data_IF_328794535758
#
_entry.id   IF_328794535758
#
_cell.length_a   1.000
_cell.length_b   1.000
_cell.length_c   1.000
_cell.angle_alpha   90.00
_cell.angle_beta   90.00
_cell.angle_gamma   90.00
#
_symmetry.space_group_name_H-M   'P 1'
#
loop_
_entity.id
_entity.type
_entity.pdbx_description
1 polymer ?
#
# COMPACT_ATOMS: atom_id res chain seq x y z
N UNK A 1 4.34 -6.54 -7.49
CA UNK A 1 4.46 -4.99 -7.61
C UNK A 1 4.38 -3.96 -6.46
N UNK A 2 3.81 -4.78 -5.09
CA UNK A 2 4.45 -4.14 -3.78
C UNK A 2 6.19 -3.87 -3.73
N UNK A 3 6.57 -5.10 -4.21
CA UNK A 3 7.82 -5.15 -4.04
C UNK A 3 8.91 -3.61 -4.80
N UNK A 4 8.02 -3.33 -5.91
CA UNK A 4 8.92 -2.93 -6.46
C UNK A 4 8.50 -1.51 -5.86
N UNK A 5 7.72 -1.10 -5.43
CA UNK A 5 7.73 0.03 -4.80
C UNK A 5 8.42 0.26 -3.87
N UNK A 6 8.85 -0.94 -3.07
CA UNK A 6 9.36 -0.64 -1.74
C UNK A 6 10.53 -1.08 -1.96
N UNK A 7 11.35 -1.66 -2.93
CA UNK A 7 12.79 -1.30 -3.76
C UNK A 7 12.98 0.06 -3.83
N UNK A 8 12.16 0.54 -4.71
CA UNK A 8 12.08 1.82 -5.42
C UNK A 8 12.59 3.20 -4.10
N UNK A 9 11.96 2.96 -3.19
CA UNK A 9 11.83 3.60 -1.76
C UNK A 9 12.91 3.58 -1.26
N UNK A 10 13.84 2.19 -1.03
CA UNK A 10 15.01 2.24 -0.43
C UNK A 10 15.74 2.35 -0.67
N UNK A 11 16.35 1.97 -2.46
CA UNK A 11 16.64 2.70 -3.33
C UNK A 11 17.01 4.17 -3.36
N UNK A 12 15.98 5.15 -3.20
CA UNK A 12 15.86 6.43 -2.59
C UNK A 12 16.17 6.77 -1.52
N UNK A 13 16.39 5.86 -0.59
CA UNK A 13 16.55 6.04 0.60
C UNK A 13 18.25 5.88 0.85
N UNK A 14 18.93 5.31 0.22
CA UNK A 14 20.33 5.23 0.14
C UNK A 14 20.87 6.34 -0.59
N UNK A 15 19.95 6.81 -1.50
CA UNK A 15 21.16 7.57 -2.51
C UNK A 15 21.40 9.02 -1.97
N UNK A 16 19.83 9.75 -1.28
CA UNK A 16 19.62 10.92 -0.88
C UNK A 16 18.67 10.73 0.40
N UNK A 17 19.52 10.60 1.49
CA UNK A 17 18.90 11.48 2.65
C UNK A 17 17.68 12.41 3.08
N UNK A 18 18.39 13.53 2.99
CA UNK A 18 17.11 14.72 3.14
C UNK A 18 16.06 14.96 2.45
N UNK A 19 16.15 14.40 0.92
CA UNK A 19 15.37 14.45 -0.21
C UNK A 19 13.80 13.35 0.12
N UNK A 20 14.61 12.47 0.54
CA UNK A 20 13.99 11.07 1.02
C UNK A 20 12.96 11.23 1.95
N UNK A 21 12.44 12.46 2.82
CA UNK A 21 11.44 11.92 3.74
C UNK A 21 10.15 12.36 3.20
N UNK A 22 10.43 14.04 2.20
CA UNK A 22 9.38 14.43 1.03
C UNK A 22 9.34 13.48 0.14
N UNK A 23 9.95 12.66 -0.82
CA UNK A 23 9.88 12.08 -1.56
C UNK A 23 9.04 10.58 -1.31
N UNK A 24 9.37 9.41 0.27
CA UNK A 24 8.82 8.89 0.55
C UNK A 24 7.35 9.19 1.06
N UNK A 25 7.20 10.08 1.53
CA UNK A 25 5.53 10.56 1.89
C UNK A 25 4.58 10.68 0.92
N UNK A 26 5.38 11.50 -0.39
CA UNK A 26 4.60 11.28 -1.83
C UNK A 26 4.45 9.72 -2.55
N UNK A 27 5.51 8.97 -2.11
CA UNK A 27 5.21 7.75 -2.74
C UNK A 27 3.93 6.93 -1.96
N UNK A 28 4.35 6.86 -0.70
CA UNK A 28 3.17 6.42 0.28
C UNK A 28 1.96 7.00 -0.39
N UNK A 29 1.21 8.14 -0.10
CA UNK A 29 0.22 9.13 -0.43
C UNK A 29 -0.12 8.72 -1.79
N UNK A 30 0.98 8.23 -3.26
CA UNK A 30 0.69 8.01 -4.34
C UNK A 30 -0.08 6.33 -4.16
N UNK A 31 0.78 5.95 -3.80
CA UNK A 31 0.13 4.12 -3.03
C UNK A 31 -1.21 3.94 -2.96
N UNK A 32 -1.41 5.26 -1.76
CA UNK A 32 -2.67 4.96 -1.15
C UNK A 32 -3.88 5.13 -2.66
N UNK A 33 -3.52 6.27 -3.06
CA UNK A 33 -4.30 6.83 -4.26
C UNK A 33 -4.79 5.82 -5.12
N UNK A 34 -3.49 5.10 -5.30
CA UNK A 34 -3.84 3.87 -6.56
C UNK A 34 -4.52 2.78 -5.75
N UNK A 35 -4.46 2.29 -4.12
CA UNK A 35 -5.23 1.12 -3.61
C UNK A 35 -6.60 2.11 -3.73
N UNK A 36 -7.27 3.04 -3.63
CA UNK A 36 -7.94 3.88 -2.88
C UNK A 36 -8.60 3.57 -4.80
N UNK A 37 -8.44 3.88 -5.69
CA UNK A 37 -8.69 3.60 -7.24
C UNK A 37 -9.25 2.32 -7.44
N UNK A 38 -8.06 1.18 -7.29
CA UNK A 38 -8.14 0.10 -7.58
C UNK A 38 -9.41 -0.26 -6.78
N UNK A 39 -9.89 -0.18 -5.64
CA UNK A 39 -11.03 -0.38 -4.94
C UNK A 39 -12.38 0.07 -5.63
N UNK A 40 -12.09 1.13 -6.27
CA UNK A 40 -13.39 2.03 -6.54
C UNK A 40 -13.53 1.33 -7.78
N UNK A 41 -12.55 0.87 -8.76
CA UNK A 41 -12.86 0.39 -9.79
C UNK A 41 -13.19 -1.35 -9.30
N UNK A 42 -12.74 -2.08 -8.38
CA UNK A 42 -13.18 -3.36 -8.01
C UNK A 42 -15.06 -3.05 -7.55
N UNK A 43 -15.38 -2.54 -7.03
CA UNK A 43 -16.74 -1.72 -6.69
C UNK A 43 -17.40 -1.90 -7.87
N UNK A 44 -16.67 -1.09 -8.82
CA UNK A 44 -17.70 -0.67 -10.16
C UNK A 44 -18.06 -2.08 -10.81
N UNK A 45 -17.07 -2.79 -10.84
CA UNK A 45 -17.20 -4.31 -11.44
C UNK A 45 -17.90 -5.20 -10.46
N UNK A 46 -17.66 -5.19 -9.88
CA UNK A 46 -18.74 -6.28 -8.56
C UNK A 46 -20.09 -5.58 -8.58
N UNK A 47 -20.70 -4.23 -8.99
CA UNK A 47 -22.11 -3.80 -9.23
C UNK A 47 -22.54 -4.13 -10.33
N UNK A 48 -21.50 -3.99 -11.38
CA UNK A 48 -22.04 -4.62 -12.96
C UNK A 48 -22.45 -6.29 -12.84
N UNK A 49 -21.29 -7.15 -12.09
CA UNK A 49 -21.64 -8.27 -12.08
C UNK A 49 -23.12 -8.42 -11.35
N UNK A 50 -23.20 -8.50 -10.57
CA UNK A 50 -24.58 -8.16 -9.95
C UNK A 50 -25.96 -8.44 -10.42
N UNK A 51 -25.64 -6.92 -10.94
CA UNK A 51 -26.80 -6.48 -11.65
C UNK A 51 -27.01 -7.16 -13.38
N UNK A 52 -25.89 -8.09 -13.49
CA UNK A 52 -26.21 -8.97 -14.96
C UNK A 52 -26.32 -10.34 -13.90
N UNK A 53 -26.47 -10.67 -12.92
CA UNK A 53 -26.75 -11.61 -12.67
C UNK A 53 -25.45 -12.59 -12.48
N UNK A 54 -24.27 -12.16 -12.87
CA UNK A 54 -23.09 -12.96 -12.85
C UNK A 54 -22.29 -13.45 -11.49
N UNK A 55 -22.81 -14.46 -10.25
CA UNK A 55 -23.11 -14.53 -9.29
C UNK A 55 -21.53 -15.65 -9.29
N UNK A 56 -20.71 -15.97 -10.39
CA UNK A 56 -19.85 -16.88 -10.14
C UNK A 56 -18.53 -15.60 -9.92
N UNK A 57 -18.37 -14.34 -10.52
CA UNK A 57 -18.07 -13.49 -10.60
C UNK A 57 -17.96 -12.31 -9.55
N UNK A 58 -19.27 -12.16 -8.93
CA UNK A 58 -19.61 -11.58 -7.65
C UNK A 58 -19.09 -12.66 -6.88
N UNK A 59 -19.10 -13.78 -6.45
CA UNK A 59 -18.28 -14.15 -5.52
C UNK A 59 -16.51 -14.16 -5.91
N UNK A 60 -16.32 -14.32 -6.59
CA UNK A 60 -14.62 -13.97 -6.78
C UNK A 60 -14.36 -12.64 -6.38
N UNK A 61 -15.48 -11.81 -6.95
CA UNK A 61 -14.89 -10.18 -6.36
C UNK A 61 -15.10 -9.70 -5.28
N UNK A 62 -15.67 -10.66 -4.27
CA UNK A 62 -15.73 -10.52 -2.89
C UNK A 62 -14.76 -11.11 -1.99
N UNK A 63 -14.13 -12.44 -2.35
CA UNK A 63 -12.88 -12.40 -1.97
C UNK A 63 -11.81 -11.17 -2.01
N UNK A 64 -11.78 -10.41 -3.76
CA UNK A 64 -10.82 -9.75 -3.92
C UNK A 64 -11.10 -8.06 -3.42
N UNK A 65 -12.19 -7.74 -2.56
CA UNK A 65 -12.98 -6.84 -2.21
C UNK A 65 -12.33 -6.80 -0.59
N UNK A 66 -12.21 -7.96 0.29
CA UNK A 66 -12.02 -8.31 1.41
C UNK A 66 -10.33 -8.03 1.49
N UNK A 67 -9.39 -8.65 0.41
CA UNK A 67 -7.96 -8.35 0.33
C UNK A 67 -7.70 -6.94 0.04
N UNK A 68 -8.54 -6.30 -0.76
CA UNK A 68 -8.47 -5.08 -0.74
C UNK A 68 -8.58 -4.02 0.24
N UNK A 69 -9.73 -3.93 0.91
CA UNK A 69 -9.63 -3.53 2.18
C UNK A 69 -8.48 -3.35 2.63
N UNK A 70 -7.77 -4.81 3.08
CA UNK A 70 -6.72 -4.63 3.70
C UNK A 70 -5.43 -3.99 3.42
N UNK A 71 -5.37 -3.80 2.11
CA UNK A 71 -4.63 -3.05 1.51
C UNK A 71 -4.54 -1.89 1.32
N UNK A 72 -5.86 -1.19 1.27
CA UNK A 72 -5.92 -0.06 1.53
C UNK A 72 -6.18 0.43 2.86
N UNK A 73 -6.30 -0.45 3.79
CA UNK A 73 -6.02 0.24 5.40
C UNK A 73 -4.59 0.16 5.54
N UNK A 74 -3.71 -0.69 5.05
CA UNK A 74 -2.48 -0.53 5.24
C UNK A 74 -2.05 0.47 4.64
N UNK A 75 -2.37 0.62 3.43
CA UNK A 75 -1.57 1.90 2.99
C UNK A 75 -1.69 3.10 3.87
N UNK A 76 -2.72 3.29 4.25
CA UNK A 76 -3.26 4.60 5.20
C UNK A 76 -2.49 4.35 6.71
N UNK A 77 -2.43 3.19 6.84
CA UNK A 77 -1.23 3.27 8.16
C UNK A 77 0.25 3.61 7.90
N UNK A 78 0.85 3.26 6.95
CA UNK A 78 1.79 3.71 6.03
C UNK A 78 2.01 5.37 5.79
N UNK A 79 0.91 6.01 5.61
CA UNK A 79 1.12 7.16 5.37
C UNK A 79 1.02 7.86 6.52
N UNK A 80 0.06 7.41 7.78
CA UNK A 80 -0.01 8.29 8.49
C UNK A 80 1.01 8.32 9.40
N UNK A 81 1.95 6.99 9.38
CA UNK A 81 3.18 6.49 10.00
C UNK A 81 4.07 7.37 9.39
N UNK A 82 4.53 7.57 8.36
CA UNK A 82 5.77 8.59 7.86
C UNK A 82 5.63 9.91 8.09
N UNK A 83 4.23 10.62 7.84
CA UNK A 83 4.01 12.10 8.32
C UNK A 83 4.29 12.33 10.20
N UNK A 84 4.14 11.08 10.96
CA UNK A 84 4.52 11.13 12.19
C UNK A 84 5.72 10.89 12.71
N UNK A 85 6.54 10.58 11.78
CA UNK A 85 8.23 10.08 11.72
C UNK A 85 9.03 10.91 11.11
N UNK A 86 8.68 12.00 9.92
CA UNK A 86 9.32 12.77 8.85
C UNK A 86 10.26 13.59 9.65
N UNK A 87 9.93 14.38 10.81
CA UNK A 87 10.82 14.39 11.67
C UNK A 87 11.59 14.54 12.02
N UNK A 88 11.62 13.48 12.43
CA UNK A 88 12.95 12.71 13.52
C UNK A 88 13.37 11.31 13.03
N UNK A 89 14.68 11.64 12.96
CA UNK A 89 15.76 11.00 12.22
C UNK A 89 15.71 9.30 12.97
N UNK A 90 15.64 9.37 13.83
CA UNK A 90 15.43 8.37 15.12
C UNK A 90 14.43 7.35 14.59
N UNK A 91 12.92 8.24 14.61
CA UNK A 91 12.04 7.30 14.65
C UNK A 91 12.00 7.25 13.22
N UNK A 92 12.70 7.59 11.84
CA UNK A 92 12.63 7.46 10.71
C UNK A 92 13.06 6.33 10.28
N UNK A 93 14.53 6.03 11.11
CA UNK A 93 15.23 5.07 10.78
C UNK A 93 14.54 3.82 11.82
N UNK A 94 13.73 3.43 12.45
CA UNK A 94 13.06 2.88 13.33
C UNK A 94 12.12 2.00 11.80
N UNK A 95 11.17 3.04 11.66
CA UNK A 95 10.37 3.11 10.70
C UNK A 95 10.72 2.35 9.40
N UNK A 96 11.67 2.68 8.79
CA UNK A 96 12.53 1.93 7.79
C UNK A 96 13.23 0.56 8.05
N UNK A 97 13.45 0.22 9.56
CA UNK A 97 13.75 -1.14 9.59
C UNK A 97 12.44 -1.85 9.56
N UNK A 98 11.11 -1.39 10.43
CA UNK A 98 10.17 -2.12 9.87
C UNK A 98 9.44 -2.22 8.57
N UNK A 99 9.44 -1.54 7.70
CA UNK A 99 9.29 -1.38 6.70
C UNK A 99 10.14 -2.30 6.05
N UNK A 100 11.77 -3.02 6.15
CA UNK A 100 12.29 -4.03 5.87
C UNK A 100 11.80 -5.41 5.83
N UNK A 101 11.34 -5.35 6.99
CA UNK A 101 10.89 -6.54 7.82
C UNK A 101 9.10 -7.09 7.20
N UNK A 102 8.84 -6.01 6.95
CA UNK A 102 7.52 -6.19 6.28
C UNK A 102 7.53 -6.56 4.76
N UNK A 103 8.34 -6.35 4.05
CA UNK A 103 9.01 -7.10 2.62
C UNK A 103 8.98 -8.69 2.78
N UNK A 104 9.59 -8.63 3.81
CA UNK A 104 9.85 -10.32 3.96
C UNK A 104 8.88 -10.93 4.70
N UNK A 105 7.95 -10.96 5.48
CA UNK A 105 7.18 -11.80 6.15
C UNK A 105 6.02 -11.49 5.44
N UNK A 106 5.50 -10.78 4.60
CA UNK A 106 4.24 -11.49 3.65
C UNK A 106 4.26 -12.32 3.06
N UNK A 107 5.26 -12.79 2.25
CA UNK A 107 5.33 -13.80 1.43
C UNK A 107 5.56 -14.90 1.73
N UNK A 108 5.91 -14.89 3.15
CA UNK A 108 6.33 -16.21 3.88
C UNK A 108 5.08 -16.61 4.15
N UNK A 109 3.89 -16.21 4.90
CA UNK A 109 2.84 -16.24 5.69
C UNK A 109 1.36 -16.74 3.88
N UNK A 110 1.70 -16.42 2.90
CA UNK A 110 0.48 -16.61 2.03
C UNK A 110 1.41 -18.33 1.18
#
# INVERSE_FOLDING_TARGET
>A
FLNDVGNEIRIGAIQNPPYQFENATEVFEKALDHEKFVTKSIFNILKNANDEGDFATVSFLQWFVTEQVEEEASASQLVTKIKMVCDNPSALYLFDQELSQRVFVPDTTK
#
